data_IF_558794626694
#
_entry.id   IF_558794626694
#
_cell.length_a   1.000
_cell.length_b   1.000
_cell.length_c   1.000
_cell.angle_alpha   90.00
_cell.angle_beta   90.00
_cell.angle_gamma   90.00
#
_symmetry.space_group_name_H-M   'P 1'
#
loop_
_entity.id
_entity.type
_entity.pdbx_description
1 polymer ?
#
# COMPACT_ATOMS: atom_id res chain seq x y z
N UNK A 1 -13.17 -12.22 33.36
CA UNK A 1 -11.81 -12.58 33.22
C UNK A 1 -11.98 -12.45 31.68
N UNK A 2 -11.29 -11.41 30.81
CA UNK A 2 -11.42 -10.71 29.98
C UNK A 2 -9.53 -10.44 29.24
N UNK A 3 -9.24 -11.59 28.88
CA UNK A 3 -8.07 -11.63 28.32
C UNK A 3 -7.95 -11.80 26.27
N UNK A 4 -8.49 -11.08 25.88
CA UNK A 4 -8.50 -10.93 24.43
C UNK A 4 -6.84 -10.47 24.09
N UNK A 5 -5.78 -11.95 24.54
CA UNK A 5 -4.55 -11.64 23.98
C UNK A 5 -5.16 -11.38 22.19
N UNK A 6 -5.36 -10.35 21.50
CA UNK A 6 -5.83 -10.49 19.94
C UNK A 6 -4.47 -10.32 19.72
N UNK A 7 -3.74 -10.79 19.00
CA UNK A 7 -2.76 -10.65 18.12
C UNK A 7 -2.42 -9.90 17.44
N UNK A 8 -1.36 -8.82 17.53
CA UNK A 8 -1.68 -7.61 15.87
C UNK A 8 -2.11 -8.31 14.74
N UNK A 9 -3.38 -7.74 13.85
CA UNK A 9 -3.24 -7.97 12.38
C UNK A 9 -1.76 -7.87 11.45
N UNK A 10 -2.12 -9.10 10.71
CA UNK A 10 -0.99 -8.74 9.56
C UNK A 10 -1.27 -7.57 8.49
N UNK A 11 -0.12 -7.07 8.17
CA UNK A 11 -0.18 -5.68 7.20
C UNK A 11 0.47 -6.76 6.13
N UNK A 12 -0.23 -6.27 4.85
CA UNK A 12 -0.21 -7.32 4.04
C UNK A 12 0.27 -5.67 3.02
N UNK A 13 1.15 -4.95 2.25
CA UNK A 13 1.28 -3.88 1.07
C UNK A 13 1.03 -4.93 0.03
N UNK A 14 0.19 -4.53 -1.01
CA UNK A 14 -0.12 -4.91 -2.35
C UNK A 14 0.31 -3.86 -3.79
N UNK A 15 1.10 -4.44 -3.99
CA UNK A 15 1.65 -3.85 -5.67
C UNK A 15 0.42 -4.00 -6.61
N UNK A 16 0.46 -3.55 -7.11
CA UNK A 16 -0.95 -3.71 -8.59
C UNK A 16 -0.66 -2.90 -9.54
N UNK A 17 -1.79 -2.83 -10.62
CA UNK A 17 -2.02 -1.90 -11.58
C UNK A 17 -3.03 -0.86 -10.91
N UNK A 18 -3.42 0.39 -11.06
CA UNK A 18 -4.11 1.58 -11.32
C UNK A 18 -5.12 0.97 -12.62
N UNK A 19 -4.94 0.32 -13.37
CA UNK A 19 -5.96 -0.15 -14.56
C UNK A 19 -6.10 -1.24 -14.79
N UNK A 20 -7.38 -1.70 -15.32
CA UNK A 20 -7.84 -3.41 -15.43
C UNK A 20 -7.07 -4.33 -15.98
N UNK A 21 -6.49 -3.77 -16.83
CA UNK A 21 -5.68 -4.85 -17.75
C UNK A 21 -7.10 -5.38 -18.41
N UNK A 22 -6.79 -6.34 -19.61
CA UNK A 22 -7.53 -6.46 -20.78
C UNK A 22 -7.86 -8.61 -20.11
N UNK A 23 -6.86 -9.27 -19.39
CA UNK A 23 -7.18 -10.78 -18.81
C UNK A 23 -8.02 -10.41 -17.88
N UNK A 24 -9.69 -10.70 -17.73
CA UNK A 24 -10.42 -10.23 -16.32
C UNK A 24 -9.96 -11.16 -15.34
N UNK A 25 -9.35 -11.87 -14.94
CA UNK A 25 -8.55 -12.82 -14.22
C UNK A 25 -7.50 -12.22 -13.01
N UNK A 26 -7.20 -11.27 -13.84
CA UNK A 26 -6.44 -10.26 -12.84
C UNK A 26 -7.42 -9.50 -11.83
N UNK A 27 -8.42 -9.06 -12.59
CA UNK A 27 -9.40 -8.50 -11.84
C UNK A 27 -9.88 -9.02 -10.51
N UNK A 28 -10.45 -10.65 -11.31
CA UNK A 28 -10.65 -11.59 -10.87
C UNK A 28 -9.91 -11.94 -9.12
N UNK A 29 -8.93 -12.20 -9.65
CA UNK A 29 -7.26 -11.93 -8.08
C UNK A 29 -7.67 -11.05 -7.33
N UNK A 30 -7.78 -10.06 -7.64
CA UNK A 30 -8.01 -8.91 -6.68
C UNK A 30 -9.15 -8.77 -6.01
N UNK A 31 -10.18 -9.05 -6.25
CA UNK A 31 -11.21 -9.36 -5.46
C UNK A 31 -11.12 -10.81 -4.42
N UNK A 32 -10.56 -11.70 -4.90
CA UNK A 32 -10.16 -12.81 -4.20
C UNK A 32 -9.25 -12.87 -2.90
N UNK A 33 -8.09 -11.97 -3.63
CA UNK A 33 -7.20 -11.51 -2.33
C UNK A 33 -7.64 -10.89 -1.14
N UNK A 34 -8.59 -9.72 -1.60
CA UNK A 34 -9.80 -9.21 -0.59
C UNK A 34 -10.15 -10.33 0.66
N UNK A 35 -11.07 -11.15 -0.31
CA UNK A 35 -11.82 -12.19 0.59
C UNK A 35 -10.68 -13.09 1.53
N UNK A 36 -9.38 -13.41 1.18
CA UNK A 36 -8.29 -14.11 1.60
C UNK A 36 -8.04 -12.86 2.99
N UNK A 37 -7.62 -11.83 2.46
CA UNK A 37 -7.66 -11.11 3.60
C UNK A 37 -8.80 -10.79 4.78
N UNK A 38 -9.46 -10.73 4.36
CA UNK A 38 -10.67 -10.69 5.65
C UNK A 38 -10.83 -11.95 5.95
N UNK A 39 -10.76 -13.01 5.68
CA UNK A 39 -10.72 -14.53 6.17
C UNK A 39 -9.64 -14.45 7.06
N UNK A 40 -8.82 -13.82 7.46
CA UNK A 40 -7.02 -14.42 7.92
C UNK A 40 -6.78 -13.12 8.87
N UNK A 41 -8.05 -12.23 8.86
CA UNK A 41 -7.69 -10.71 9.57
C UNK A 41 -6.43 -10.14 9.07
N UNK A 42 -6.25 -9.61 7.91
CA UNK A 42 -5.28 -9.42 7.35
C UNK A 42 -5.79 -7.89 6.95
N UNK A 43 -4.88 -6.89 7.54
CA UNK A 43 -5.07 -5.43 7.02
C UNK A 43 -4.09 -5.05 5.80
N UNK A 44 -4.46 -4.28 4.71
CA UNK A 44 -4.41 -4.32 3.84
C UNK A 44 -3.52 -2.33 3.33
N UNK A 45 -2.14 -2.81 2.97
CA UNK A 45 -1.36 -1.31 2.66
C UNK A 45 -1.61 -1.19 1.02
N UNK A 46 -1.85 -0.08 0.20
CA UNK A 46 -1.19 -0.10 -0.92
C UNK A 46 -1.48 1.55 -1.41
N UNK A 47 -1.21 1.52 -2.56
CA UNK A 47 -0.87 2.97 -3.79
C UNK A 47 -1.89 3.87 -3.10
N UNK A 48 -3.24 3.63 -2.67
CA UNK A 48 -4.46 4.94 -2.37
C UNK A 48 -5.01 5.31 -3.86
N UNK A 49 -4.96 4.44 -4.91
CA UNK A 49 -5.54 4.77 -5.96
C UNK A 49 -6.80 3.95 -6.09
N UNK A 50 -7.85 4.67 -7.04
CA UNK A 50 -9.28 4.02 -6.64
C UNK A 50 -9.99 3.26 -7.98
N UNK A 51 -9.49 3.09 -8.93
CA UNK A 51 -9.56 2.60 -10.29
C UNK A 51 -8.36 1.08 -10.36
N UNK A 52 -9.07 0.87 -11.01
CA UNK A 52 -7.99 -0.95 -11.51
C UNK A 52 -8.09 -1.82 -10.78
N UNK A 53 -6.93 -2.63 -10.55
CA UNK A 53 -7.01 -3.78 -9.52
C UNK A 53 -6.79 -2.77 -8.07
N UNK A 54 -6.26 -1.30 -7.73
CA UNK A 54 -6.10 -1.16 -6.57
C UNK A 54 -7.36 -0.53 -5.94
N UNK A 55 -7.88 -0.20 -7.11
CA UNK A 55 -9.33 0.25 -6.44
C UNK A 55 -10.42 -0.81 -6.42
N UNK A 56 -9.98 -1.92 -6.51
CA UNK A 56 -10.66 -3.22 -6.69
C UNK A 56 -10.48 -4.21 -5.09
N UNK A 57 -9.56 -4.26 -4.85
CA UNK A 57 -8.91 -4.88 -3.61
C UNK A 57 -8.93 -4.00 -2.33
N UNK A 58 -8.82 -2.88 -2.59
CA UNK A 58 -9.69 -1.29 -1.42
C UNK A 58 -10.78 -2.05 -1.20
N UNK A 59 -11.64 -1.62 -2.55
CA UNK A 59 -12.93 -1.46 -2.01
C UNK A 59 -13.96 -2.67 -2.01
N UNK A 60 -13.49 -3.64 -2.21
CA UNK A 60 -13.95 -5.57 -1.26
C UNK A 60 -13.28 -5.60 -0.39
N UNK A 61 -12.25 -5.07 0.03
CA UNK A 61 -11.68 -5.32 1.60
C UNK A 61 -12.62 -4.56 2.75
N UNK A 62 -12.69 -3.29 1.72
CA UNK A 62 -13.75 -2.30 2.64
C UNK A 62 -15.24 -2.75 3.05
N UNK A 63 -15.81 -2.94 2.19
CA UNK A 63 -17.05 -3.78 2.09
C UNK A 63 -16.95 -4.90 3.16
N UNK A 64 -16.18 -6.12 2.88
CA UNK A 64 -15.91 -7.19 3.79
C UNK A 64 -15.33 -7.04 5.58
N UNK A 65 -14.39 -5.85 5.77
CA UNK A 65 -13.55 -5.88 7.22
C UNK A 65 -13.92 -4.36 7.46
N UNK A 66 -14.65 -3.07 6.98
CA UNK A 66 -14.72 -2.22 6.83
C UNK A 66 -13.16 -1.40 6.41
N UNK A 67 -13.58 0.29 6.92
CA UNK A 67 -12.57 1.27 6.25
C UNK A 67 -11.21 1.55 6.69
N UNK A 68 -11.61 1.06 8.18
CA UNK A 68 -10.19 0.99 9.29
C UNK A 68 -9.04 -0.78 8.87
N UNK A 69 -9.48 -1.43 7.88
CA UNK A 69 -8.69 -2.52 7.22
C UNK A 69 -7.83 -2.17 6.26
N UNK A 70 -8.20 -0.93 5.66
CA UNK A 70 -7.21 -0.13 4.09
C UNK A 70 -6.91 0.35 4.53
N UNK A 71 -5.60 0.51 4.16
CA UNK A 71 -4.60 2.22 4.19
C UNK A 71 -4.25 2.34 2.61
N UNK A 72 -4.34 3.29 2.13
CA UNK A 72 -4.08 3.91 1.20
C UNK A 72 -2.82 5.21 1.44
N UNK A 73 -1.71 5.44 0.54
CA UNK A 73 -0.77 5.97 0.36
C UNK A 73 -0.49 6.20 -0.99
N UNK A 74 -0.66 8.39 -0.88
CA UNK A 74 -0.89 8.78 -2.55
C UNK A 74 -0.07 10.05 -1.87
N UNK A 75 1.60 9.92 -2.97
CA UNK A 75 2.16 10.63 -3.10
C UNK A 75 1.17 12.66 -3.60
N UNK A 76 1.64 13.64 -2.98
CA UNK A 76 0.83 15.00 -3.24
C UNK A 76 0.79 14.99 -4.97
N UNK A 77 1.74 14.68 -5.47
CA UNK A 77 1.57 15.37 -7.33
C UNK A 77 0.59 13.97 -7.82
N UNK A 78 0.19 12.91 -7.16
CA UNK A 78 -0.55 12.13 -8.32
C UNK A 78 -2.08 12.36 -7.25
N UNK A 79 -2.31 13.37 -6.44
CA UNK A 79 -3.91 13.71 -5.70
C UNK A 79 -4.34 14.24 -7.16
N UNK A 80 -4.32 15.41 -7.99
CA UNK A 80 -4.21 16.20 -8.63
C UNK A 80 -4.95 15.33 -9.80
N UNK A 81 -4.31 14.28 -10.41
CA UNK A 81 -4.72 13.40 -11.86
C UNK A 81 -5.06 12.21 -11.25
N UNK A 82 -5.13 11.31 -10.05
CA UNK A 82 -5.83 10.38 -9.65
C UNK A 82 -7.39 10.53 -9.17
N UNK A 83 -8.05 9.40 -10.00
CA UNK A 83 -9.61 10.20 -10.27
C UNK A 83 -10.20 9.81 -8.67
N UNK A 84 -11.05 10.05 -8.43
CA UNK A 84 -11.53 10.12 -7.10
C UNK A 84 -10.90 10.73 -5.97
N UNK A 85 -9.96 11.49 -6.15
CA UNK A 85 -9.99 12.67 -4.97
C UNK A 85 -10.30 14.27 -5.86
N UNK A 86 -11.35 14.55 -4.67
CA UNK A 86 -12.08 15.80 -5.36
C UNK A 86 -10.86 16.98 -4.67
N UNK A 87 -10.38 17.61 -5.56
CA UNK A 87 -9.88 18.81 -4.91
C UNK A 87 -10.88 19.79 -4.16
N UNK A 88 -11.21 19.34 -2.66
CA UNK A 88 -11.07 20.94 -1.94
C UNK A 88 -9.99 21.53 -2.44
N UNK A 89 -10.60 22.93 -3.08
CA UNK A 89 -9.60 23.75 -3.67
C UNK A 89 -8.58 24.16 -2.65
N UNK A 90 -7.38 23.80 -2.75
CA UNK A 90 -6.41 24.95 -2.06
C UNK A 90 -7.26 26.56 -2.12
N UNK A 91 -7.58 26.73 -1.28
CA UNK A 91 -8.33 28.21 -1.59
C UNK A 91 -7.29 29.12 -1.44
N UNK A 92 -7.28 29.74 -3.66
CA UNK A 92 -6.81 31.13 -3.45
C UNK A 92 -7.48 32.44 -2.83
N UNK A 93 -7.21 33.16 -2.24
CA UNK A 93 -8.04 34.27 -1.95
C UNK A 93 -8.92 35.13 -3.29
N UNK A 94 -9.68 35.19 -3.36
CA UNK A 94 -10.49 35.50 -4.22
C UNK A 94 -10.64 34.77 -5.94
N UNK A 95 -11.75 34.41 -6.12
CA UNK A 95 -12.71 34.90 -7.11
C UNK A 95 -13.86 34.24 -7.54
N UNK A 96 -14.92 34.78 -7.70
CA UNK A 96 -16.42 34.22 -8.64
C UNK A 96 -17.91 33.65 -8.01
N UNK A 97 -18.92 34.66 -7.48
CA UNK A 97 -19.57 33.82 -7.40
C UNK A 97 -21.16 33.10 -8.27
N UNK A 98 -20.51 32.74 -9.63
CA UNK A 98 -21.45 32.33 -10.33
C UNK A 98 -21.05 31.11 -11.36
N UNK A 99 -19.76 29.82 -10.51
CA UNK A 99 -20.13 28.63 -10.75
C UNK A 99 -21.17 27.69 -10.23
N UNK A 100 -21.61 27.26 -11.40
CA UNK A 100 -22.99 26.37 -10.94
C UNK A 100 -22.26 25.59 -10.59
N UNK A 101 -23.71 24.45 -10.08
CA UNK A 101 -23.98 23.47 -9.35
C UNK A 101 -23.62 21.95 -10.35
N UNK A 102 -22.52 21.28 -10.33
CA UNK A 102 -22.13 19.51 -10.48
C UNK A 102 -22.45 19.07 -9.67
N UNK A 103 -23.02 18.06 -9.82
CA UNK A 103 -23.80 16.95 -9.44
C UNK A 103 -22.51 16.29 -8.71
N UNK A 104 -21.87 16.05 -7.38
CA UNK A 104 -21.30 15.57 -6.69
C UNK A 104 -20.63 13.66 -6.96
N UNK A 105 -19.94 14.06 -7.53
CA UNK A 105 -19.41 12.22 -7.58
C UNK A 105 -18.28 11.98 -6.13
N UNK A 106 -18.51 10.88 -5.60
CA UNK A 106 -17.98 10.22 -4.01
C UNK A 106 -16.37 10.48 -4.04
N UNK A 107 -16.26 11.55 -4.17
CA UNK A 107 -14.32 11.42 -4.03
C UNK A 107 -13.74 11.26 -2.63
N UNK A 108 -12.47 11.13 -2.46
CA UNK A 108 -11.90 10.67 -1.23
C UNK A 108 -11.25 11.97 -0.59
N UNK A 109 -11.69 12.27 0.36
CA UNK A 109 -11.01 13.30 1.60
C UNK A 109 -9.77 12.91 2.04
N UNK A 110 -8.29 13.18 1.89
CA UNK A 110 -7.38 13.34 2.17
C UNK A 110 -7.17 13.14 4.18
N UNK A 111 -6.87 12.18 4.96
CA UNK A 111 -6.66 12.14 6.01
C UNK A 111 -5.15 12.45 7.28
N UNK A 112 -4.58 12.90 6.64
CA UNK A 112 -3.39 13.54 6.70
C UNK A 112 -2.38 13.26 5.59
N UNK A 113 -2.18 14.81 5.63
CA UNK A 113 -1.20 15.67 4.99
C UNK A 113 0.52 15.54 5.67
N UNK A 114 1.73 14.37 5.12
CA UNK A 114 2.93 14.70 6.22
C UNK A 114 3.09 15.64 5.61
N UNK A 115 3.56 17.21 6.34
CA UNK A 115 4.57 18.24 5.91
C UNK A 115 5.65 17.43 5.64
N UNK A 116 6.69 18.17 4.40
CA UNK A 116 8.46 17.99 4.52
C UNK A 116 8.56 19.26 5.37
N UNK A 117 9.48 18.97 6.06
CA UNK A 117 9.96 19.57 7.42
C UNK A 117 9.02 20.23 8.23
N UNK A 118 9.20 20.02 9.33
CA UNK A 118 8.25 20.52 11.09
C UNK A 118 8.61 22.37 10.56
N UNK A 119 7.40 23.17 10.07
CA UNK A 119 7.76 24.59 10.79
C UNK A 119 7.08 25.03 11.60
N UNK A 120 6.89 25.32 12.60
CA UNK A 120 5.80 25.70 14.20
C UNK A 120 5.21 26.87 13.58
N UNK A 121 4.11 27.53 13.60
CA UNK A 121 3.14 28.40 13.16
C UNK A 121 2.66 28.90 14.08
N UNK A 122 2.91 29.36 15.33
CA UNK A 122 1.82 29.94 16.43
C UNK A 122 1.17 31.04 15.89
N UNK A 123 -0.20 30.83 15.82
CA UNK A 123 -0.96 32.07 15.83
C UNK A 123 -1.35 32.89 17.09
N UNK A 124 -1.05 34.01 17.95
CA UNK A 124 -2.23 34.71 18.85
C UNK A 124 -2.63 35.27 18.27
N UNK A 125 -3.84 34.99 18.62
CA UNK A 125 -5.27 36.10 18.65
C UNK A 125 -5.61 36.31 20.03
N UNK A 126 -5.43 38.11 19.86
CA UNK A 126 -6.05 38.63 21.40
C UNK A 126 -7.48 38.40 21.93
N UNK A 127 -8.27 37.71 21.62
CA UNK A 127 -9.30 37.49 22.62
C UNK A 127 -10.06 36.38 23.06
N UNK A 128 -9.52 36.02 23.91
CA UNK A 128 -10.38 35.06 24.72
C UNK A 128 -10.04 33.34 24.22
N UNK A 129 -9.41 32.71 25.17
CA UNK A 129 -9.51 30.67 25.06
C UNK A 129 -10.29 30.47 25.43
N UNK A 130 -11.27 30.01 23.74
CA UNK A 130 -12.06 28.78 23.84
C UNK A 130 -11.59 27.74 23.22
N UNK A 131 -11.27 26.64 23.73
CA UNK A 131 -10.86 25.39 22.94
C UNK A 131 -11.92 24.75 22.08
N UNK A 132 -12.26 25.36 21.24
CA UNK A 132 -13.22 24.48 20.38
C UNK A 132 -12.23 23.15 20.08
N UNK A 133 -12.13 22.10 20.48
CA UNK A 133 -11.03 20.73 19.55
C UNK A 133 -12.06 20.18 18.82
N UNK A 134 -12.40 21.08 17.60
CA UNK A 134 -12.77 20.42 16.55
C UNK A 134 -12.14 18.61 16.27
N UNK A 135 -12.88 18.02 16.92
CA UNK A 135 -12.49 16.40 16.30
C UNK A 135 -13.01 16.93 15.08
N UNK A 136 -11.86 16.50 14.03
CA UNK A 136 -12.04 15.99 12.31
C UNK A 136 -13.09 14.70 12.68
N UNK A 137 -14.07 15.11 12.46
CA UNK A 137 -14.73 13.69 11.58
C UNK A 137 -13.80 12.90 10.09
N UNK A 138 -13.25 12.06 10.75
CA UNK A 138 -12.52 10.94 9.73
C UNK A 138 -13.99 10.75 8.25
N UNK A 139 -13.49 11.27 7.67
CA UNK A 139 -14.40 10.49 6.26
C UNK A 139 -14.27 9.07 5.92
N UNK A 140 -14.53 8.02 6.20
CA UNK A 140 -14.46 6.74 6.18
C UNK A 140 -14.66 6.58 4.49
N UNK A 141 -13.71 6.64 3.39
CA UNK A 141 -14.10 6.38 2.02
C UNK A 141 -14.22 4.42 1.92
N UNK A 142 -14.93 4.80 1.06
CA UNK A 142 -15.39 3.31 -0.01
C UNK A 142 -13.99 2.31 -0.35
N UNK A 143 -12.55 3.32 0.03
CA UNK A 143 -11.56 2.40 -0.57
C UNK A 143 -10.67 2.67 0.81
N UNK A 144 -11.33 3.24 2.47
CA UNK A 144 -10.13 3.15 3.81
C UNK A 144 -9.97 4.54 3.85
N UNK A 145 -8.96 4.32 4.99
CA UNK A 145 -8.15 5.60 4.94
C UNK A 145 -7.33 5.71 3.96
N UNK A 146 -6.70 7.03 4.06
CA UNK A 146 -5.30 7.64 3.18
C UNK A 146 -4.63 8.68 3.95
N UNK A 147 -3.19 8.42 3.63
CA UNK A 147 -2.19 9.30 4.01
C UNK A 147 -1.63 10.04 2.88
N UNK A 148 -1.36 10.92 2.38
CA UNK A 148 -0.65 11.85 1.47
C UNK A 148 0.64 12.30 2.18
N UNK A 149 1.49 11.17 0.74
CA UNK A 149 2.89 12.34 1.58
C UNK A 149 3.68 13.24 0.64
N UNK A 150 4.99 13.94 0.57
CA UNK A 150 5.51 14.49 -0.31
C UNK A 150 5.87 14.13 -1.73
N UNK A 151 6.23 12.71 -1.58
CA UNK A 151 7.04 12.35 -2.69
C UNK A 151 6.73 10.96 -3.03
N UNK A 152 7.57 10.20 -4.17
CA UNK A 152 7.20 8.69 -4.17
C UNK A 152 8.04 7.59 -3.00
N UNK A 153 9.33 8.26 -2.79
CA UNK A 153 10.29 7.75 -1.50
C UNK A 153 9.57 7.79 -0.22
N UNK A 154 8.89 8.41 -0.15
CA UNK A 154 8.16 8.61 1.51
C UNK A 154 6.89 7.76 1.07
N UNK A 155 6.65 8.15 -0.38
CA UNK A 155 5.14 6.99 -0.53
C UNK A 155 5.86 5.20 -0.35
N UNK A 156 6.73 5.16 -0.52
CA UNK A 156 7.93 3.52 -0.49
C UNK A 156 8.06 3.37 0.73
N UNK A 157 8.77 4.10 1.41
CA UNK A 157 9.25 4.04 3.22
C UNK A 157 7.41 3.96 4.11
N UNK A 158 6.95 5.14 3.63
CA UNK A 158 5.74 4.62 4.56
C UNK A 158 5.27 3.19 4.65
N UNK A 159 4.83 2.63 3.16
CA UNK A 159 4.43 1.67 2.74
C UNK A 159 4.78 0.22 3.53
N UNK A 160 6.44 0.09 3.07
CA UNK A 160 6.97 -0.47 3.78
C UNK A 160 7.20 -0.88 5.43
N UNK A 161 7.25 0.74 5.84
CA UNK A 161 6.63 0.98 7.19
C UNK A 161 6.12 0.64 7.90
N UNK A 162 4.60 0.36 7.63
CA UNK A 162 3.22 -0.47 8.21
C UNK A 162 3.62 -1.44 7.75
N UNK A 163 4.04 -2.55 6.76
CA UNK A 163 4.25 -3.84 7.30
C UNK A 163 5.38 -4.55 8.10
N UNK A 164 6.31 -3.70 8.13
CA UNK A 164 7.27 -3.79 9.68
C UNK A 164 6.40 -3.85 10.78
N UNK A 165 5.23 -2.51 10.91
CA UNK A 165 5.39 -2.50 12.23
C UNK A 165 3.30 -3.43 12.33
N UNK A 166 3.43 -4.89 11.28
CA UNK A 166 2.50 -5.24 11.25
C UNK A 166 2.69 -6.40 12.51
N UNK A 167 1.68 -7.32 11.99
CA UNK A 167 2.05 -8.47 12.90
C UNK A 167 2.56 -10.09 12.06
N UNK A 168 2.96 -11.01 12.98
CA UNK A 168 3.10 -12.00 12.53
C UNK A 168 2.43 -12.51 10.92
N UNK A 169 3.44 -12.90 9.63
CA UNK A 169 2.71 -12.89 8.56
C UNK A 169 2.51 -11.63 7.70
N UNK A 170 2.70 -10.64 7.99
CA UNK A 170 3.23 -8.91 7.43
C UNK A 170 4.40 -9.50 6.44
N UNK A 171 3.64 -8.67 4.88
CA UNK A 171 4.50 -8.83 4.16
C UNK A 171 4.19 -8.25 2.44
N UNK A 172 4.42 -8.57 1.66
CA UNK A 172 4.49 -7.86 -0.22
C UNK A 172 4.14 -8.31 -0.77
N UNK A 173 2.81 -8.17 -1.68
CA UNK A 173 1.92 -9.13 -2.52
C UNK A 173 2.29 -8.28 -4.36
N UNK A 174 2.40 -8.98 -4.66
CA UNK A 174 2.08 -8.31 -6.37
C UNK A 174 0.90 -9.08 -6.98
N UNK A 175 0.21 -8.01 -7.19
CA UNK A 175 -0.66 -8.73 -8.61
C UNK A 175 -0.19 -8.17 -9.59
N UNK A 176 -1.06 -8.47 -10.96
CA UNK A 176 -0.45 -8.30 -12.43
C UNK A 176 -0.21 -6.03 -12.17
N UNK A 177 0.30 -5.72 -12.86
CA UNK A 177 0.55 -4.38 -13.04
C UNK A 177 1.73 -3.72 -13.68
N UNK A 178 1.91 -2.60 -14.33
CA UNK A 178 3.00 -2.13 -15.24
C UNK A 178 4.34 -1.88 -14.49
N UNK A 179 5.03 -0.87 -14.89
CA UNK A 179 6.49 -0.31 -14.53
C UNK A 179 6.58 -0.15 -12.95
N UNK A 180 5.55 0.41 -12.37
CA UNK A 180 5.47 1.24 -11.11
C UNK A 180 5.48 -0.33 -10.01
N UNK A 181 4.82 -1.24 -10.43
CA UNK A 181 4.34 -2.39 -9.85
C UNK A 181 5.93 -3.13 -9.87
N UNK A 182 6.44 -3.27 -10.95
CA UNK A 182 7.65 -3.93 -11.12
C UNK A 182 8.53 -3.16 -9.80
N UNK A 183 8.95 -2.08 -10.22
CA UNK A 183 9.70 -1.10 -9.29
C UNK A 183 9.68 -1.44 -7.88
N UNK A 184 8.74 -1.27 -7.41
CA UNK A 184 8.00 -1.45 -6.40
C UNK A 184 8.38 -2.56 -5.52
N UNK A 185 7.95 -3.71 -6.21
CA UNK A 185 8.38 -5.07 -5.91
C UNK A 185 9.76 -5.29 -6.24
N UNK A 186 10.92 -5.14 -7.19
CA UNK A 186 12.42 -5.05 -7.00
C UNK A 186 12.81 -4.35 -6.15
N UNK A 187 12.48 -3.22 -5.80
CA UNK A 187 12.57 -2.57 -4.61
C UNK A 187 12.70 -3.49 -2.92
N UNK A 188 11.70 -3.86 -2.91
CA UNK A 188 11.15 -4.88 -1.44
C UNK A 188 12.23 -5.51 -1.36
N UNK A 189 12.27 -6.16 -2.83
CA UNK A 189 13.26 -7.73 -3.30
C UNK A 189 14.55 -7.14 -2.51
N UNK A 190 15.24 -6.12 -2.93
CA UNK A 190 16.63 -5.40 -2.81
C UNK A 190 16.65 -5.04 -1.42
N UNK A 191 15.71 -4.44 -0.57
CA UNK A 191 15.92 -4.40 0.62
C UNK A 191 15.73 -5.53 1.71
N UNK A 192 14.86 -6.85 1.08
CA UNK A 192 15.09 -8.22 1.69
C UNK A 192 16.35 -8.15 1.77
N UNK A 193 16.93 -8.30 0.68
CA UNK A 193 18.34 -9.07 0.24
C UNK A 193 19.53 -8.06 1.03
N UNK A 194 19.16 -6.88 1.11
CA UNK A 194 19.81 -6.17 1.89
C UNK A 194 19.85 -5.81 3.72
N UNK A 195 18.79 -6.55 3.80
CA UNK A 195 18.74 -6.82 5.07
C UNK A 195 17.80 -5.84 6.21
N UNK A 196 17.14 -4.72 4.89
CA UNK A 196 16.56 -3.95 5.71
C UNK A 196 15.03 -4.43 6.57
N UNK A 197 14.62 -5.66 5.68
CA UNK A 197 13.32 -6.23 6.20
C UNK A 197 13.46 -7.53 6.33
N UNK A 198 12.70 -8.11 6.93
CA UNK A 198 12.20 -9.91 6.98
C UNK A 198 11.10 -10.31 6.22
N UNK A 199 10.10 -9.27 5.79
CA UNK A 199 9.29 -9.41 5.28
C UNK A 199 8.74 -10.86 4.06
N UNK A 200 8.33 -11.20 3.38
CA UNK A 200 8.19 -11.99 2.11
C UNK A 200 7.86 -11.41 1.37
N UNK A 201 8.19 -11.32 -0.12
CA UNK A 201 7.59 -10.44 -1.36
C UNK A 201 6.86 -12.16 -2.25
N UNK A 202 6.15 -11.82 -2.43
CA UNK A 202 5.19 -12.64 -3.38
C UNK A 202 4.46 -12.60 -4.38
N UNK A 203 5.06 -13.28 -5.86
CA UNK A 203 4.18 -12.68 -6.59
C UNK A 203 2.86 -12.85 -6.89
N UNK A 204 2.12 -13.30 -7.71
CA UNK A 204 0.67 -13.74 -7.82
C UNK A 204 0.81 -13.58 -9.25
N UNK A 205 0.72 -15.10 -10.03
CA UNK A 205 1.14 -15.68 -11.33
C UNK A 205 -0.01 -15.88 -12.11
N UNK A 206 -0.75 -15.02 -11.98
CA UNK A 206 -1.86 -15.41 -12.97
C UNK A 206 -2.09 -15.31 -14.27
N UNK A 207 -1.91 -16.79 -14.88
CA UNK A 207 -2.21 -16.76 -16.29
C UNK A 207 -0.64 -16.54 -16.68
N UNK A 208 0.54 -16.69 -15.90
CA UNK A 208 1.82 -16.81 -16.69
C UNK A 208 2.27 -15.03 -16.86
N UNK A 209 1.77 -14.39 -16.00
CA UNK A 209 2.18 -12.91 -15.68
C UNK A 209 3.13 -12.38 -15.44
N UNK A 210 3.61 -13.03 -14.67
CA UNK A 210 5.26 -12.96 -14.01
C UNK A 210 6.67 -13.79 -14.87
N UNK A 211 6.23 -14.31 -15.59
CA UNK A 211 6.84 -16.13 -16.17
C UNK A 211 8.35 -15.48 -16.79
N UNK A 212 8.31 -14.02 -17.72
CA UNK A 212 9.06 -13.30 -17.56
C UNK A 212 10.14 -13.06 -16.64
N UNK A 213 9.45 -12.54 -15.47
CA UNK A 213 10.22 -11.60 -14.53
C UNK A 213 11.12 -12.88 -13.89
N UNK A 214 10.06 -14.10 -13.75
CA UNK A 214 10.66 -14.87 -12.42
C UNK A 214 11.75 -16.04 -13.82
N UNK A 215 11.73 -16.02 -14.98
CA UNK A 215 12.82 -16.80 -15.99
C UNK A 215 13.60 -15.55 -15.95
N UNK A 216 13.97 -14.20 -15.65
CA UNK A 216 15.00 -13.80 -15.44
C UNK A 216 15.48 -13.78 -14.14
N UNK A 217 15.10 -14.02 -12.90
CA UNK A 217 15.46 -14.51 -11.73
C UNK A 217 16.59 -15.86 -11.35
N UNK A 218 15.86 -16.99 -12.47
CA UNK A 218 16.58 -17.79 -12.68
C UNK A 218 17.69 -17.73 -13.74
N UNK A 219 18.03 -17.17 -14.66
CA UNK A 219 19.45 -16.54 -15.41
C UNK A 219 19.82 -16.04 -14.63
N UNK A 220 19.68 -14.69 -13.79
CA UNK A 220 20.76 -14.13 -13.04
C UNK A 220 21.35 -15.00 -11.70
N UNK A 221 20.69 -16.10 -11.05
CA UNK A 221 20.91 -16.91 -10.20
C UNK A 221 22.03 -18.09 -11.25
N UNK A 222 21.43 -18.67 -12.11
CA UNK A 222 22.47 -19.08 -13.18
C UNK A 222 23.57 -18.74 -13.42
N UNK A 223 23.40 -16.92 -13.97
CA UNK A 223 25.00 -16.28 -13.92
C UNK A 223 25.43 -16.17 -12.65
N UNK A 224 25.28 -16.17 -11.41
CA UNK A 224 25.72 -15.67 -10.56
C UNK A 224 25.86 -14.30 -10.15
N UNK A 225 24.74 -13.58 -10.65
CA UNK A 225 24.48 -12.24 -9.90
C UNK A 225 23.70 -12.25 -8.97
N UNK A 226 23.06 -13.41 -8.61
CA UNK A 226 22.07 -12.99 -7.55
C UNK A 226 22.58 -14.78 -6.76
N UNK A 227 22.54 -15.01 -5.20
CA UNK A 227 22.86 -15.90 -4.95
C UNK A 227 21.95 -16.87 -4.90
N UNK A 228 21.79 -18.54 -4.61
CA UNK A 228 20.81 -19.39 -4.89
C UNK A 228 19.45 -19.05 -3.60
N UNK A 229 20.12 -18.87 -2.53
CA UNK A 229 18.96 -18.41 -1.60
C UNK A 229 18.19 -17.31 -2.21
N UNK A 230 19.13 -16.63 -2.48
CA UNK A 230 18.39 -14.95 -2.62
C UNK A 230 17.71 -15.11 -4.02
N UNK A 231 17.82 -15.78 -5.20
CA UNK A 231 16.75 -16.21 -5.54
C UNK A 231 15.47 -16.28 -5.24
N UNK A 232 15.40 -17.19 -4.05
CA UNK A 232 13.83 -17.73 -3.38
C UNK A 232 13.49 -16.17 -2.18
N UNK A 233 13.86 -15.10 -2.50
CA UNK A 233 12.98 -13.70 -1.72
C UNK A 233 11.72 -13.53 -2.46
N UNK A 234 11.90 -13.38 -3.96
CA UNK A 234 10.87 -13.39 -4.87
C UNK A 234 10.33 -14.69 -4.70
N UNK A 235 8.80 -14.57 -4.00
CA UNK A 235 8.01 -16.24 -3.87
C UNK A 235 7.48 -16.20 -4.94
N UNK A 236 6.74 -17.15 -5.81
CA UNK A 236 6.01 -17.41 -6.87
C UNK A 236 4.48 -18.39 -6.05
N UNK A 237 2.98 -17.71 -6.59
CA UNK A 237 1.99 -18.29 -6.16
C UNK A 237 1.14 -18.62 -7.70
N UNK A 238 0.60 -19.82 -7.87
CA UNK A 238 -0.18 -19.27 -9.35
C UNK A 238 -1.99 -19.31 -8.53
N UNK A 239 -1.98 -19.30 -7.39
CA UNK A 239 -3.61 -19.17 -6.83
C UNK A 239 -3.46 -18.13 -5.93
N UNK A 240 -4.50 -16.98 -5.36
CA UNK A 240 -4.66 -16.33 -4.28
C UNK A 240 -4.82 -17.23 -2.92
N UNK A 241 -5.02 -18.24 -2.64
CA UNK A 241 -5.89 -19.15 -1.30
C UNK A 241 -3.72 -19.53 -1.32
N UNK A 242 -2.57 -19.92 -1.71
CA UNK A 242 -1.68 -19.86 -1.10
C UNK A 242 -1.00 -18.74 -0.74
N UNK A 243 -1.21 -17.32 -1.00
CA UNK A 243 -0.19 -15.84 -0.43
C UNK A 243 -0.58 -16.38 1.18
N UNK A 244 -1.28 -16.13 1.43
CA UNK A 244 -1.23 -16.29 3.00
C UNK A 244 -0.65 -17.50 3.77
N UNK A 245 -0.55 -18.39 3.20
CA UNK A 245 0.39 -19.67 3.27
C UNK A 245 1.73 -19.21 3.17
N UNK A 246 1.98 -18.44 2.15
CA UNK A 246 3.76 -18.27 2.08
C UNK A 246 3.85 -17.48 2.60
N UNK A 247 2.98 -15.95 2.62
CA UNK A 247 3.63 -15.05 3.68
C UNK A 247 3.79 -15.31 5.14
N UNK A 248 3.08 -16.30 5.67
CA UNK A 248 2.94 -17.13 7.39
C UNK A 248 4.65 -17.99 7.29
N UNK A 249 4.50 -18.45 6.19
CA UNK A 249 5.51 -19.67 6.28
C UNK A 249 6.91 -18.99 5.79
N UNK A 250 6.92 -17.59 5.37
CA UNK A 250 7.98 -17.23 4.97
C UNK A 250 9.08 -17.26 5.66
N UNK A 251 10.54 -17.95 5.28
CA UNK A 251 11.97 -17.52 6.26
C UNK A 251 13.04 -16.81 5.34
N UNK A 252 13.60 -16.03 6.33
CA UNK A 252 14.38 -15.42 5.22
C UNK A 252 15.34 -15.62 4.62
N UNK A 253 16.14 -15.70 3.58
CA UNK A 253 17.52 -16.25 3.03
C UNK A 253 18.39 -15.98 4.23
N UNK A 254 19.05 -17.35 3.71
CA UNK A 254 20.24 -17.42 4.35
C UNK A 254 21.30 -16.88 3.46
N UNK A 255 21.76 -16.18 2.11
CA UNK A 255 22.28 -15.64 1.86
C UNK A 255 22.27 -13.99 2.09
N UNK A 256 21.51 -13.36 2.69
CA UNK A 256 21.06 -11.90 3.36
C UNK A 256 22.32 -11.41 3.34
N UNK A 257 22.49 -10.24 3.36
CA UNK A 257 23.77 -9.40 3.93
C UNK A 257 23.58 -8.98 5.07
N UNK A 258 24.46 -9.08 6.04
CA UNK A 258 24.19 -8.83 7.36
C UNK A 258 24.21 -7.29 7.74
N UNK A 259 23.68 -6.51 7.29
CA UNK A 259 24.37 -4.81 7.07
C UNK A 259 23.63 -4.21 8.69
N UNK A 260 24.21 -3.06 8.89
CA UNK A 260 23.74 -2.45 10.33
C UNK A 260 23.08 -1.19 9.54
N UNK A 261 21.90 -1.27 9.62
CA UNK A 261 21.31 0.36 8.42
C UNK A 261 20.64 1.34 9.92
N UNK A 262 21.11 1.14 11.00
CA UNK A 262 20.64 1.95 12.21
C UNK A 262 22.16 2.78 12.62
N UNK A 263 22.87 3.37 11.97
CA UNK A 263 24.44 3.80 12.51
C UNK A 263 24.57 5.05 10.88
N UNK A 264 23.22 5.75 10.92
CA UNK A 264 23.66 7.02 9.95
C UNK A 264 22.96 8.16 11.42
#
# INVERSE_FOLDING_TARGET
MSSVNGTKPAVVCVFCGSVSGTNPRHMEAARQLAHEFHKNNIHLVYGGGTAGLMGTIARELVKLSGPQAVHGVIPRALVKVEPGYDNATEHPADTDPNAGVQQARSGKDAERIIPAASTTTTTTTTNGTTAKTKESMFKESEYGTTTIVADMHARKRLMATKVQEGGPGSGFVALAGGFGTIEEVMEMTTWNQLGIHGAGVVVVNVDGYWDGVLAWVRKAVQEGYIGEENGRILVEVNDVKDVWPRLKGYRVSNGRMRLNWGEE
#
